data_IF_762257511040
#
_entry.id   IF_762257511040
#
_cell.length_a   1.000
_cell.length_b   1.000
_cell.length_c   1.000
_cell.angle_alpha   90.00
_cell.angle_beta   90.00
_cell.angle_gamma   90.00
#
_symmetry.space_group_name_H-M   'P 1'
#
loop_
_entity.id
_entity.type
_entity.pdbx_description
1 polymer ?
#
# COMPACT_ATOMS: atom_id res chain seq x y z
N UNK A 1 -11.64 12.62 23.24
CA UNK A 1 -10.62 11.25 22.91
C UNK A 1 -9.27 11.91 22.14
N UNK A 2 -8.40 12.09 22.81
CA UNK A 2 -7.12 13.26 21.81
C UNK A 2 -6.84 11.73 20.93
N UNK A 3 -6.64 10.59 20.91
CA UNK A 3 -6.41 9.45 20.24
C UNK A 3 -6.80 9.59 18.74
N UNK A 4 -8.51 9.93 19.07
CA UNK A 4 -9.82 9.89 17.79
C UNK A 4 -8.75 10.78 16.73
N UNK A 5 -8.91 12.11 16.79
CA UNK A 5 -8.09 13.31 16.53
C UNK A 5 -6.61 12.82 15.66
N UNK A 6 -5.74 12.19 16.43
CA UNK A 6 -4.49 12.13 15.27
C UNK A 6 -4.48 10.77 14.69
N UNK A 7 -5.22 9.67 15.29
CA UNK A 7 -5.60 8.32 14.59
C UNK A 7 -5.99 8.72 12.97
N UNK A 8 -7.11 9.54 13.17
CA UNK A 8 -7.59 10.48 11.83
C UNK A 8 -6.44 10.68 10.99
N UNK A 9 -5.57 11.68 11.31
CA UNK A 9 -4.68 12.33 10.59
C UNK A 9 -3.21 11.41 10.21
N UNK A 10 -3.41 10.77 10.89
CA UNK A 10 -2.08 9.71 10.97
C UNK A 10 -2.57 8.48 9.74
N UNK A 11 -4.01 8.22 9.41
CA UNK A 11 -4.88 7.37 8.61
C UNK A 11 -4.84 8.61 7.48
N UNK A 12 -5.26 9.57 7.13
CA UNK A 12 -4.77 10.47 5.92
C UNK A 12 -3.69 10.75 5.85
N UNK A 13 -2.74 10.79 6.17
CA UNK A 13 -1.46 10.97 6.25
C UNK A 13 -0.48 9.59 5.45
N UNK A 14 -0.85 8.48 5.65
CA UNK A 14 -0.54 7.34 5.42
C UNK A 14 -0.97 6.77 4.05
N UNK A 15 -2.81 7.52 4.00
CA UNK A 15 -3.21 7.31 2.59
C UNK A 15 -2.43 7.71 1.40
N UNK A 16 -1.98 9.44 1.94
CA UNK A 16 -1.66 10.38 1.03
C UNK A 16 0.12 9.73 0.39
N UNK A 17 0.42 9.05 1.49
CA UNK A 17 1.82 8.37 1.21
C UNK A 17 1.71 7.28 0.21
N UNK A 18 0.99 6.24 0.90
CA UNK A 18 0.52 5.44 -0.27
C UNK A 18 0.50 5.37 -1.64
N UNK A 19 -0.77 6.68 -1.66
CA UNK A 19 -1.06 6.64 -3.17
C UNK A 19 0.04 7.59 -4.06
N UNK A 20 0.78 8.46 -3.50
CA UNK A 20 1.38 9.05 -4.03
C UNK A 20 3.18 8.13 -4.75
N UNK A 21 3.08 7.15 -3.39
CA UNK A 21 3.86 5.88 -3.80
C UNK A 21 3.64 5.02 -4.93
N UNK A 22 2.13 4.78 -5.20
CA UNK A 22 1.99 4.02 -6.58
C UNK A 22 2.01 4.91 -7.72
N UNK A 23 1.96 6.04 -7.37
CA UNK A 23 2.09 6.74 -8.67
C UNK A 23 3.01 6.85 -8.89
N UNK A 24 4.50 6.99 -8.01
CA UNK A 24 5.72 6.97 -8.43
C UNK A 24 6.15 5.60 -9.03
N UNK A 25 5.33 4.54 -8.68
CA UNK A 25 5.87 2.94 -9.11
C UNK A 25 4.91 2.77 -10.43
N UNK A 26 4.34 3.68 -11.13
CA UNK A 26 3.88 3.84 -12.64
C UNK A 26 4.71 4.35 -13.16
N UNK A 27 5.82 5.20 -12.71
CA UNK A 27 6.28 5.71 -13.37
C UNK A 27 8.35 5.27 -13.33
N UNK A 28 8.17 4.56 -12.00
CA UNK A 28 9.54 4.09 -12.17
C UNK A 28 9.62 2.95 -11.22
N UNK A 29 11.16 2.26 -11.16
CA UNK A 29 11.24 1.11 -10.61
C UNK A 29 11.44 1.72 -9.34
N UNK A 30 10.92 0.45 -8.02
CA UNK A 30 11.09 0.60 -6.49
C UNK A 30 12.10 1.25 -6.34
N UNK A 31 13.51 0.75 -6.40
CA UNK A 31 14.83 0.72 -6.23
C UNK A 31 15.21 2.64 -6.69
N UNK A 32 14.51 3.03 -7.30
CA UNK A 32 14.82 4.14 -8.23
C UNK A 32 13.71 5.44 -7.28
N UNK A 33 13.45 5.26 -6.61
CA UNK A 33 11.83 5.77 -5.69
C UNK A 33 12.76 6.39 -4.19
N UNK A 34 12.50 8.00 -3.90
CA UNK A 34 12.96 8.45 -2.98
C UNK A 34 12.43 8.60 -2.00
N UNK A 35 12.96 8.64 -0.74
CA UNK A 35 11.66 9.57 0.49
C UNK A 35 11.47 10.83 0.03
N UNK A 36 12.49 12.07 -0.84
CA UNK A 36 12.62 13.05 -1.48
C UNK A 36 11.30 13.31 -1.84
N UNK A 37 11.41 12.28 -3.05
CA UNK A 37 9.96 12.37 -4.01
C UNK A 37 8.58 11.97 -3.48
N UNK A 38 8.46 11.31 -2.82
CA UNK A 38 7.28 10.71 -2.21
C UNK A 38 7.35 11.96 -0.95
N UNK A 39 7.81 12.70 0.00
CA UNK A 39 7.86 13.88 0.70
C UNK A 39 7.55 15.40 -0.25
N UNK A 40 7.95 15.13 -1.10
CA UNK A 40 7.91 16.33 -2.37
C UNK A 40 6.72 16.30 -2.73
N UNK A 41 6.11 15.04 -3.28
CA UNK A 41 4.84 14.69 -4.28
C UNK A 41 3.82 14.66 -3.02
N UNK A 42 4.02 14.34 -2.13
CA UNK A 42 3.02 14.01 -1.11
C UNK A 42 2.55 15.37 -0.17
N UNK A 43 3.33 16.74 -0.63
CA UNK A 43 3.12 17.60 -0.34
C UNK A 43 3.60 17.82 1.85
N UNK A 44 4.31 16.94 2.14
CA UNK A 44 5.03 16.65 3.39
C UNK A 44 6.46 16.71 3.65
N UNK A 45 6.63 16.72 4.55
CA UNK A 45 8.24 16.85 5.14
C UNK A 45 8.95 15.50 5.32
N UNK A 46 10.39 15.23 5.17
CA UNK A 46 10.73 14.06 5.16
C UNK A 46 10.57 13.80 6.77
N UNK A 47 10.58 14.65 7.93
CA UNK A 47 9.96 14.08 9.12
C UNK A 47 8.51 13.57 9.41
N UNK A 48 8.04 14.16 9.03
CA UNK A 48 6.48 13.28 8.77
C UNK A 48 7.09 11.49 7.86
N UNK A 49 7.20 11.44 7.11
CA UNK A 49 7.72 10.47 6.51
C UNK A 49 8.34 9.50 7.16
N UNK A 50 9.17 9.60 7.93
CA UNK A 50 10.07 9.10 8.83
C UNK A 50 9.39 8.97 9.95
N UNK A 51 8.57 9.43 10.39
CA UNK A 51 7.53 9.13 11.74
C UNK A 51 6.68 8.14 11.70
N UNK A 52 6.21 7.70 10.35
CA UNK A 52 5.39 6.42 9.82
C UNK A 52 6.64 5.35 9.43
N UNK A 53 7.82 5.83 8.59
CA UNK A 53 8.17 4.39 7.86
C UNK A 53 9.90 4.74 8.17
N UNK A 54 10.51 3.58 8.02
CA UNK A 54 11.96 4.14 7.89
C UNK A 54 12.58 4.14 6.57
N UNK A 55 12.46 3.77 5.47
CA UNK A 55 12.66 4.17 4.57
C UNK A 55 11.72 3.84 3.52
N UNK A 56 11.95 3.83 1.84
CA UNK A 56 10.94 3.67 0.84
C UNK A 56 10.44 2.13 1.03
N UNK A 57 11.74 1.02 1.22
CA UNK A 57 11.33 -0.24 1.75
C UNK A 57 10.66 -0.42 2.09
N UNK A 58 10.35 0.19 3.46
CA UNK A 58 9.78 -0.26 4.68
C UNK A 58 8.44 0.07 4.73
N UNK A 59 8.24 1.60 3.56
CA UNK A 59 6.64 1.01 3.05
C UNK A 59 6.41 0.35 2.43
N UNK A 60 6.69 -0.22 1.21
CA UNK A 60 6.35 -1.25 0.52
C UNK A 60 5.92 -2.13 1.34
N UNK A 61 7.11 -2.61 1.80
CA UNK A 61 6.63 -4.07 2.84
C UNK A 61 5.46 -4.17 3.90
N UNK A 62 5.64 -2.84 4.29
CA UNK A 62 4.23 -2.62 5.22
C UNK A 62 3.15 -2.98 4.14
N UNK A 63 2.84 -2.08 3.01
CA UNK A 63 1.58 -1.84 2.36
C UNK A 63 1.41 -3.61 1.56
N UNK A 64 2.43 -3.94 1.30
CA UNK A 64 2.21 -5.88 1.09
C UNK A 64 1.14 -6.62 1.92
N UNK A 65 2.32 -6.82 3.34
CA UNK A 65 1.85 -6.97 4.55
C UNK A 65 0.22 -6.72 4.74
N UNK A 66 0.02 -5.36 4.78
CA UNK A 66 -1.54 -5.05 4.73
C UNK A 66 -2.13 -5.50 3.53
N UNK A 67 -1.80 -5.92 2.32
CA UNK A 67 -3.37 -6.40 1.18
C UNK A 67 -2.87 -8.04 1.44
N UNK A 68 -1.76 -8.76 1.94
CA UNK A 68 -1.69 -10.03 2.20
C UNK A 68 -2.18 -10.66 3.05
N UNK A 69 -2.58 -9.48 4.25
CA UNK A 69 -3.60 -10.14 5.29
C UNK A 69 -5.21 -10.08 4.86
N UNK A 70 -5.31 -9.10 4.40
CA UNK A 70 -6.44 -8.81 3.19
C UNK A 70 -7.20 -9.66 2.46
N UNK A 71 -6.47 -10.36 1.76
CA UNK A 71 -6.30 -11.58 0.91
C UNK A 71 -6.47 -12.45 1.27
N UNK A 72 -5.76 -12.67 3.14
CA UNK A 72 -6.14 -14.22 3.57
C UNK A 72 -7.40 -14.07 4.35
N UNK A 73 -8.11 -12.79 4.75
CA UNK A 73 -9.28 -12.75 5.18
C UNK A 73 -10.34 -13.43 4.49
N UNK A 74 -10.41 -12.81 3.16
CA UNK A 74 -11.18 -13.18 2.12
C UNK A 74 -11.44 -15.01 1.52
N UNK A 75 -9.80 -15.38 1.41
CA UNK A 75 -9.71 -16.72 1.43
C UNK A 75 -10.20 -17.51 2.63
N UNK A 76 -10.22 -17.47 3.63
CA UNK A 76 -10.65 -17.86 5.27
C UNK A 76 -11.99 -17.62 4.51
N UNK A 77 -12.73 -16.59 4.87
CA UNK A 77 -14.17 -16.49 4.29
C UNK A 77 -15.06 -17.37 3.34
N UNK A 78 -14.19 -17.58 1.84
CA UNK A 78 -14.48 -18.23 0.91
C UNK A 78 -14.25 -19.46 0.99
N UNK A 79 -13.44 -19.81 2.04
CA UNK A 79 -13.40 -21.55 2.58
C UNK A 79 -13.08 -21.85 1.24
N UNK A 80 -13.17 -23.31 1.50
CA UNK A 80 -12.31 -24.77 0.48
C UNK A 80 -12.78 -24.60 -0.88
N UNK A 81 -13.40 -23.78 -1.50
CA UNK A 81 -13.77 -23.80 -2.31
C UNK A 81 -12.57 -22.97 -3.81
N UNK A 82 -12.34 -23.76 -4.52
CA UNK A 82 -11.08 -23.39 -5.02
C UNK A 82 -11.39 -22.12 -6.02
N UNK A 83 -12.12 -22.32 -6.81
CA UNK A 83 -13.19 -21.73 -8.00
C UNK A 83 -13.40 -20.39 -7.55
N UNK A 84 -14.03 -20.39 -6.42
CA UNK A 84 -14.48 -19.25 -5.49
C UNK A 84 -13.03 -18.00 -5.29
N UNK A 85 -12.54 -18.86 -4.69
CA UNK A 85 -11.10 -18.45 -4.39
C UNK A 85 -10.55 -17.67 -4.96
N UNK A 86 -9.93 -18.14 -6.19
CA UNK A 86 -9.64 -17.52 -7.86
C UNK A 86 -10.84 -16.50 -8.29
N UNK A 87 -11.65 -16.29 -8.29
CA UNK A 87 -12.51 -15.62 -8.70
C UNK A 87 -12.97 -14.54 -7.72
N UNK A 88 -13.02 -14.50 -6.41
CA UNK A 88 -12.46 -13.33 -5.34
C UNK A 88 -11.20 -12.66 -5.38
N UNK A 89 -10.38 -13.28 -5.46
CA UNK A 89 -8.91 -12.86 -5.89
C UNK A 89 -8.61 -12.56 -6.98
N UNK A 90 -9.26 -12.40 -8.08
CA UNK A 90 -9.37 -12.14 -9.84
C UNK A 90 -9.72 -10.78 -9.25
N UNK A 91 -11.39 -10.49 -8.63
CA UNK A 91 -12.38 -9.10 -8.24
C UNK A 91 -11.44 -8.46 -7.81
N UNK A 92 -10.56 -9.16 -6.50
CA UNK A 92 -9.71 -8.12 -5.50
C UNK A 92 -8.82 -7.35 -6.62
N UNK A 93 -8.23 -8.21 -7.30
CA UNK A 93 -7.07 -7.37 -7.95
C UNK A 93 -7.59 -6.59 -8.47
N UNK A 94 -9.10 -6.60 -9.79
CA UNK A 94 -8.78 -5.54 -10.43
C UNK A 94 -9.76 -4.80 -9.97
N UNK A 95 -10.19 -4.36 -8.93
CA UNK A 95 -10.75 -3.04 -7.93
C UNK A 95 -9.73 -2.62 -7.07
N UNK A 96 -8.56 -3.08 -6.98
CA UNK A 96 -7.42 -2.29 -6.36
C UNK A 96 -6.45 -2.32 -7.33
N UNK A 97 -6.38 -1.01 -7.85
CA UNK A 97 -5.49 -0.44 -8.75
C UNK A 97 -3.69 -0.21 -8.20
N UNK A 98 -3.72 -0.18 -6.60
CA UNK A 98 -2.87 -0.53 -5.74
C UNK A 98 -2.17 -1.61 -6.05
N UNK A 99 -3.23 -2.90 -5.60
CA UNK A 99 -2.42 -4.25 -5.85
C UNK A 99 -2.02 -4.69 -7.03
N UNK A 100 -2.79 -4.03 -7.93
CA UNK A 100 -2.48 -4.37 -9.25
C UNK A 100 -1.02 -3.98 -9.74
N UNK A 101 -0.75 -2.87 -9.12
CA UNK A 101 0.62 -2.48 -9.49
C UNK A 101 1.69 -3.06 -8.77
N UNK A 102 1.43 -3.47 -7.54
CA UNK A 102 2.32 -4.14 -6.39
C UNK A 102 2.58 -5.36 -7.12
N UNK A 103 1.74 -6.43 -7.71
CA UNK A 103 1.07 -7.82 -8.28
C UNK A 103 2.34 -7.73 -9.28
N UNK A 104 2.27 -6.41 -10.58
CA UNK A 104 3.15 -6.75 -11.65
C UNK A 104 4.48 -6.08 -11.61
N UNK A 105 4.71 -5.26 -10.50
CA UNK A 105 6.34 -5.11 -9.62
C UNK A 105 6.79 -6.13 -8.70
N UNK A 106 5.93 -6.79 -8.47
CA UNK A 106 6.81 -8.27 -7.45
C UNK A 106 7.30 -9.08 -8.70
N UNK A 107 6.87 -9.31 -9.64
CA UNK A 107 6.87 -10.29 -10.71
C UNK A 107 7.81 -9.64 -11.76
N UNK A 108 8.79 -8.55 -11.36
CA UNK A 108 9.89 -8.32 -12.45
C UNK A 108 11.19 -8.80 -12.16
#
# INVERSE_FOLDING_TARGET
MAGTIDNRRSQFTKQIMQQTFFDLLKEKDLNKITVKEIAEKADINRGTFYRYYTDVLDLYNKIQSSYIQTVKQEFSESDLNLEKSLTTLLNFVKKDEGLQILVLKSSQ
#
